data_IF_029612007894
#
_entry.id   IF_029612007894
#
_cell.length_a   1.000
_cell.length_b   1.000
_cell.length_c   1.000
_cell.angle_alpha   90.00
_cell.angle_beta   90.00
_cell.angle_gamma   90.00
#
_symmetry.space_group_name_H-M   'P 1'
#
loop_
_entity.id
_entity.type
_entity.pdbx_description
1 polymer ?
#
# COMPACT_ATOMS: atom_id res chain seq x y z
N UNK A 1 -15.58 10.76 -9.60
CA UNK A 1 -14.42 10.75 -8.33
C UNK A 1 -14.19 9.27 -7.81
N UNK A 2 -12.89 9.34 -7.58
CA UNK A 2 -12.62 7.69 -7.16
C UNK A 2 -12.84 7.37 -5.70
N UNK A 3 -13.41 6.25 -5.38
CA UNK A 3 -13.39 6.11 -3.87
C UNK A 3 -12.23 5.17 -3.64
N UNK A 4 -11.68 5.82 -1.80
CA UNK A 4 -10.81 4.82 -1.78
C UNK A 4 -10.71 4.91 -0.01
N UNK A 5 -10.12 3.85 0.27
CA UNK A 5 -10.35 3.72 2.10
C UNK A 5 -9.17 2.60 2.61
N UNK A 6 -8.79 3.08 3.73
CA UNK A 6 -7.85 2.00 4.35
C UNK A 6 -8.93 1.07 5.26
N UNK A 7 -7.90 -0.07 5.23
CA UNK A 7 -8.96 -0.84 6.64
C UNK A 7 -8.09 -0.61 8.26
N UNK A 8 -8.66 -0.68 9.32
CA UNK A 8 -8.07 -1.05 10.41
C UNK A 8 -7.98 -2.67 10.60
N UNK A 9 -7.12 -3.53 11.78
CA UNK A 9 -7.41 -4.80 11.92
C UNK A 9 -8.39 -4.63 12.57
N UNK A 10 -9.49 -4.73 12.89
CA UNK A 10 -10.81 -4.61 13.65
C UNK A 10 -11.54 -5.54 12.39
N UNK A 11 -13.01 -6.03 13.12
CA UNK A 11 -14.14 -6.32 12.19
C UNK A 11 -14.16 -7.80 11.65
N UNK A 12 -13.15 -8.47 11.63
CA UNK A 12 -12.77 -9.79 10.66
C UNK A 12 -13.01 -10.97 11.75
N UNK A 13 -13.04 -11.96 11.52
CA UNK A 13 -12.76 -13.44 12.18
C UNK A 13 -11.78 -14.35 12.39
N UNK A 14 -10.75 -13.75 11.87
CA UNK A 14 -9.00 -14.46 12.11
C UNK A 14 -9.12 -13.84 13.98
N UNK A 15 -7.96 -14.91 14.48
CA UNK A 15 -7.52 -15.14 15.67
C UNK A 15 -6.57 -15.02 15.94
N UNK A 16 -6.19 -14.49 17.37
CA UNK A 16 -4.65 -14.56 17.67
C UNK A 16 -3.87 -13.47 17.52
N UNK A 17 -2.74 -14.26 16.78
CA UNK A 17 -1.81 -12.69 16.03
C UNK A 17 -2.30 -12.05 14.86
N UNK A 18 -3.13 -12.96 14.22
CA UNK A 18 -3.78 -12.09 12.97
C UNK A 18 -5.48 -11.33 13.22
N UNK A 19 -5.88 -11.38 14.24
CA UNK A 19 -6.94 -10.65 15.07
C UNK A 19 -7.27 -9.09 14.28
N UNK A 20 -8.39 -9.04 13.66
CA UNK A 20 -9.50 -9.75 12.92
C UNK A 20 -9.51 -10.19 11.90
N UNK A 21 -9.25 -8.70 11.16
CA UNK A 21 -9.24 -8.63 9.72
C UNK A 21 -7.90 -8.82 9.08
N UNK A 22 -7.84 -10.16 9.16
CA UNK A 22 -6.35 -10.49 8.35
C UNK A 22 -6.65 -10.57 7.15
N UNK A 23 -6.40 -9.96 6.15
CA UNK A 23 -6.89 -10.15 4.32
C UNK A 23 -5.08 -11.33 3.70
N UNK A 24 -4.66 -11.15 4.65
CA UNK A 24 -3.47 -12.15 3.31
C UNK A 24 -3.02 -13.40 3.85
N UNK A 25 -3.05 -14.20 2.67
CA UNK A 25 -3.50 -15.72 2.54
C UNK A 25 -1.84 -16.29 3.10
N UNK A 26 -0.86 -15.61 2.72
CA UNK A 26 0.88 -16.16 2.84
C UNK A 26 1.55 -15.81 4.05
N UNK A 27 0.57 -15.19 5.03
CA UNK A 27 1.47 -14.99 6.05
C UNK A 27 1.05 -16.14 7.92
N UNK A 28 0.80 -16.99 7.24
CA UNK A 28 0.40 -18.34 8.21
C UNK A 28 -1.26 -18.40 8.39
N UNK A 29 -2.42 -17.86 8.24
CA UNK A 29 -3.57 -17.75 8.82
C UNK A 29 -4.13 -18.48 8.49
N UNK A 30 -5.65 -18.93 9.11
CA UNK A 30 -6.23 -19.72 8.74
C UNK A 30 -6.89 -19.28 6.84
N UNK A 31 -7.03 -20.11 6.25
CA UNK A 31 -7.73 -19.68 4.87
C UNK A 31 -8.84 -19.18 4.43
N UNK A 32 -9.49 -20.01 5.64
CA UNK A 32 -11.12 -20.11 5.11
C UNK A 32 -11.37 -18.99 5.97
N UNK A 33 -10.72 -18.58 7.55
CA UNK A 33 -11.05 -16.73 7.95
C UNK A 33 -10.20 -15.74 6.91
N UNK A 34 -9.13 -16.18 6.32
CA UNK A 34 -8.84 -14.87 5.12
C UNK A 34 -9.65 -14.77 4.38
N UNK A 35 -10.49 -15.75 3.50
CA UNK A 35 -11.39 -15.64 2.36
C UNK A 35 -13.23 -15.54 2.96
N UNK A 36 -13.30 -15.17 4.18
CA UNK A 36 -14.41 -14.79 5.16
C UNK A 36 -13.85 -13.38 5.38
N UNK A 37 -13.16 -12.54 5.90
CA UNK A 37 -12.55 -11.46 5.65
C UNK A 37 -12.63 -10.97 4.43
N UNK A 38 -12.09 -11.54 3.39
CA UNK A 38 -12.01 -10.56 2.15
C UNK A 38 -13.70 -10.50 1.41
N UNK A 39 -14.68 -11.39 2.00
CA UNK A 39 -15.31 -11.43 1.67
C UNK A 39 -16.23 -10.50 2.32
N UNK A 40 -16.05 -10.36 3.63
CA UNK A 40 -16.71 -8.74 4.02
C UNK A 40 -15.77 -7.70 3.53
N UNK A 41 -14.62 -7.71 3.08
CA UNK A 41 -14.12 -6.75 2.78
C UNK A 41 -14.61 -6.39 1.40
N UNK A 42 -15.22 -6.87 0.48
CA UNK A 42 -16.05 -6.97 -0.84
C UNK A 42 -17.04 -6.21 -1.04
N UNK A 43 -17.68 -6.62 0.47
CA UNK A 43 -18.96 -6.62 0.13
C UNK A 43 -19.32 -4.94 1.41
N UNK A 44 -18.12 -4.23 2.04
CA UNK A 44 -17.95 -3.57 2.54
C UNK A 44 -17.99 -2.03 1.72
N UNK A 45 -16.24 -2.43 0.71
CA UNK A 45 -16.38 -2.19 -0.68
C UNK A 45 -17.57 -1.73 -1.73
N UNK A 46 -18.53 -2.09 -1.21
CA UNK A 46 -19.92 -2.16 -2.97
C UNK A 46 -19.16 -2.56 -3.81
N UNK A 47 -18.21 -3.17 -4.24
CA UNK A 47 -17.62 -4.07 -5.10
C UNK A 47 -18.21 -5.62 -5.62
N UNK A 48 -18.09 -6.08 -6.83
CA UNK A 48 -18.43 -6.92 -7.46
C UNK A 48 -17.15 -7.63 -7.46
N UNK A 49 -15.70 -7.43 -7.52
CA UNK A 49 -14.26 -7.96 -7.82
C UNK A 49 -13.56 -6.68 -7.30
N UNK A 50 -12.68 -7.94 -6.37
CA UNK A 50 -11.40 -6.93 -6.01
C UNK A 50 -10.42 -7.65 -6.44
N UNK A 51 -9.20 -6.70 -6.93
CA UNK A 51 -7.92 -7.55 -7.55
C UNK A 51 -6.95 -7.06 -6.27
N UNK A 52 -6.50 -8.48 -5.86
CA UNK A 52 -5.48 -8.19 -5.22
C UNK A 52 -3.93 -8.50 -5.79
N UNK A 53 -2.73 -8.57 -5.47
CA UNK A 53 -1.21 -8.28 -6.24
C UNK A 53 -0.60 -9.72 -4.95
N UNK A 54 0.32 -10.10 -5.80
CA UNK A 54 1.44 -11.09 -5.31
C UNK A 54 2.50 -10.14 -4.88
N UNK A 55 2.68 -9.75 -4.06
CA UNK A 55 3.73 -8.31 -3.35
C UNK A 55 5.01 -8.97 -3.48
N UNK A 56 5.89 -8.71 -4.07
CA UNK A 56 7.70 -9.24 -3.92
C UNK A 56 8.39 -7.63 -3.70
N UNK A 57 8.05 -6.65 -3.07
CA UNK A 57 8.57 -5.60 -2.75
C UNK A 57 9.90 -5.39 -3.58
N UNK A 58 9.28 -5.14 -5.07
CA UNK A 58 9.85 -4.68 -6.41
C UNK A 58 9.45 -3.63 -6.90
N UNK A 59 9.75 -3.51 -8.36
CA UNK A 59 8.99 -2.14 -8.59
C UNK A 59 7.97 -2.26 -10.19
N UNK A 60 7.85 -3.39 -10.28
CA UNK A 60 6.63 -4.10 -11.89
C UNK A 60 5.22 -3.13 -11.16
N UNK A 61 4.43 -2.79 -12.21
CA UNK A 61 3.15 -2.08 -12.49
C UNK A 61 2.35 -3.14 -13.28
N UNK A 62 1.30 -3.35 -13.27
CA UNK A 62 0.42 -3.89 -13.98
C UNK A 62 -1.03 -3.57 -14.12
N UNK A 63 -1.40 -3.27 -15.28
CA UNK A 63 -2.66 -2.77 -15.60
C UNK A 63 -3.55 -3.74 -15.58
N UNK A 64 -4.64 -4.04 -14.68
CA UNK A 64 -5.54 -4.49 -14.74
C UNK A 64 -7.26 -4.67 -15.34
N UNK A 65 -7.80 -5.56 -15.92
CA UNK A 65 -9.06 -5.55 -15.77
C UNK A 65 -10.28 -6.44 -15.07
N UNK A 66 -11.39 -6.32 -15.87
CA UNK A 66 -12.63 -7.65 -15.29
C UNK A 66 -12.04 -8.57 -15.82
N UNK A 67 -11.63 -8.84 -17.02
CA UNK A 67 -10.69 -10.36 -17.05
C UNK A 67 -9.52 -10.65 -16.42
N UNK A 68 -8.99 -9.86 -15.67
CA UNK A 68 -8.07 -10.10 -14.71
C UNK A 68 -8.10 -11.46 -13.75
N UNK A 69 -8.04 -12.91 -13.99
CA UNK A 69 -8.47 -13.75 -13.75
C UNK A 69 -7.63 -14.06 -12.36
N UNK A 70 -5.90 -14.12 -12.65
CA UNK A 70 -4.47 -14.45 -11.96
C UNK A 70 -4.53 -13.65 -11.04
N UNK A 71 -4.16 -13.75 -9.97
CA UNK A 71 -3.43 -12.39 -9.11
C UNK A 71 -2.02 -11.98 -9.59
N UNK A 72 -1.71 -10.91 -9.91
CA UNK A 72 -0.54 -10.42 -10.39
C UNK A 72 0.68 -10.29 -9.75
N UNK A 73 1.85 -10.70 -9.80
CA UNK A 73 2.58 -10.44 -9.18
C UNK A 73 3.56 -9.36 -9.70
N UNK A 74 3.01 -8.48 -8.89
CA UNK A 74 3.81 -7.04 -8.59
C UNK A 74 3.28 -6.07 -7.17
N UNK A 75 4.20 -4.98 -7.26
CA UNK A 75 3.98 -4.27 -6.26
C UNK A 75 2.88 -2.83 -6.86
N UNK A 76 2.36 -2.53 -7.79
CA UNK A 76 1.49 -1.90 -8.02
C UNK A 76 0.42 -2.00 -9.56
N UNK A 77 -0.93 -1.84 -9.22
CA UNK A 77 -1.82 -2.14 -10.04
C UNK A 77 -2.37 -0.86 -10.40
N UNK A 78 -2.58 -0.71 -11.49
CA UNK A 78 -3.79 0.18 -12.06
C UNK A 78 -4.70 -0.11 -12.76
N UNK A 79 -6.11 0.61 -13.30
CA UNK A 79 -7.34 0.13 -13.84
C UNK A 79 -8.07 1.56 -14.13
N UNK A 80 -8.52 1.34 -15.39
CA UNK A 80 -9.52 2.20 -16.41
C UNK A 80 -10.98 1.73 -16.06
N UNK A 81 -10.98 0.23 -15.14
CA UNK A 81 -12.47 -0.49 -15.42
C UNK A 81 -13.57 -0.04 -14.04
N UNK A 82 -14.12 0.44 -14.25
CA UNK A 82 -15.40 1.59 -12.95
C UNK A 82 -15.69 0.20 -12.25
N UNK A 83 -15.55 -1.39 -12.65
CA UNK A 83 -16.25 -2.74 -11.91
C UNK A 83 -15.71 -2.90 -10.96
N UNK A 84 -13.95 -2.53 -10.76
CA UNK A 84 -13.30 -3.30 -9.85
C UNK A 84 -13.18 -2.58 -9.04
N UNK A 85 -12.74 -2.85 -7.85
CA UNK A 85 -11.50 -2.41 -6.76
C UNK A 85 -9.83 -3.22 -6.69
N UNK A 86 -9.04 -2.17 -6.79
CA UNK A 86 -7.53 -2.04 -6.46
C UNK A 86 -7.25 -2.61 -4.95
N UNK A 87 -6.68 -3.38 -4.95
CA UNK A 87 -6.56 -3.85 -3.20
C UNK A 87 -4.69 -3.71 -2.99
N UNK A 88 -4.20 -2.84 -1.70
CA UNK A 88 -2.37 -3.32 -1.43
C UNK A 88 -2.78 -3.47 -0.46
N UNK A 89 -1.75 -4.93 -0.27
CA UNK A 89 -1.68 -5.42 1.16
C UNK A 89 -0.74 -4.68 2.32
N UNK A 90 -0.71 -4.45 3.57
CA UNK A 90 0.51 -4.17 4.42
C UNK A 90 0.43 -4.03 6.03
N UNK A 91 1.66 -4.27 6.38
CA UNK A 91 2.03 -4.24 7.41
C UNK A 91 3.41 -3.36 7.53
N UNK A 92 3.26 -2.00 8.11
CA UNK A 92 4.43 -1.25 8.08
C UNK A 92 4.77 -0.64 6.69
N UNK A 93 4.83 -1.25 5.78
CA UNK A 93 4.92 -0.56 4.25
C UNK A 93 3.82 0.27 4.04
N UNK A 94 4.11 1.04 3.01
CA UNK A 94 3.12 2.43 2.68
C UNK A 94 2.12 1.53 1.41
N UNK A 95 0.78 2.22 2.02
CA UNK A 95 -0.15 1.71 1.04
C UNK A 95 -0.34 3.29 0.39
N UNK A 96 0.23 3.35 -1.09
CA UNK A 96 -0.43 4.47 -1.69
C UNK A 96 -1.38 4.58 -2.45
N UNK A 97 -2.48 5.14 -2.84
CA UNK A 97 -3.71 4.90 -3.23
C UNK A 97 -4.00 6.13 -4.50
N UNK A 98 -4.05 6.07 -5.83
CA UNK A 98 -3.64 7.51 -6.97
C UNK A 98 -4.75 7.40 -7.52
N UNK A 99 -5.48 8.25 -7.86
CA UNK A 99 -7.07 8.78 -8.35
C UNK A 99 -6.42 9.86 -9.21
N UNK A 100 -6.22 9.45 -10.71
CA UNK A 100 -5.85 10.29 -11.87
C UNK A 100 -7.28 10.59 -13.05
N UNK A 101 -8.30 11.03 -12.22
CA UNK A 101 -8.96 11.40 -12.76
C UNK A 101 -10.16 10.67 -13.93
N UNK A 102 -10.04 9.25 -14.24
CA UNK A 102 -10.64 7.99 -14.88
C UNK A 102 -9.39 6.94 -14.43
N UNK A 103 -8.72 7.01 -14.48
CA UNK A 103 -7.14 6.13 -13.96
C UNK A 103 -7.15 5.90 -12.45
N UNK A 104 -7.47 4.36 -11.48
CA UNK A 104 -6.61 4.00 -10.07
C UNK A 104 -5.74 3.31 -10.52
N UNK A 105 -4.55 3.59 -9.15
CA UNK A 105 -3.59 2.80 -9.25
C UNK A 105 -3.55 2.63 -7.14
N UNK A 106 -3.12 1.37 -6.83
CA UNK A 106 -3.14 0.84 -5.89
C UNK A 106 -1.62 0.30 -5.40
N UNK A 107 -0.53 1.01 -5.15
CA UNK A 107 0.85 0.91 -4.49
C UNK A 107 1.33 0.12 -3.59
N UNK A 108 2.26 -0.72 -3.00
CA UNK A 108 2.60 -1.22 -1.94
C UNK A 108 4.37 -0.40 -2.39
N UNK A 109 4.23 0.49 -1.41
CA UNK A 109 5.54 0.36 -0.98
C UNK A 109 6.88 0.62 -0.21
N UNK A 110 7.37 -0.72 -0.19
CA UNK A 110 8.21 -0.74 0.92
C UNK A 110 9.98 -0.35 0.36
N UNK A 111 10.84 0.07 1.48
CA UNK A 111 11.97 0.59 1.01
C UNK A 111 12.31 0.17 -0.52
N UNK A 112 12.79 -1.12 -0.58
CA UNK A 112 13.42 -2.16 -1.58
C UNK A 112 13.17 -1.04 -3.28
N UNK A 113 11.27 -1.44 -3.23
CA UNK A 113 10.61 -0.91 -4.18
C UNK A 113 10.99 0.68 -4.36
N UNK A 114 10.41 1.16 -3.10
CA UNK A 114 10.74 3.04 -3.34
C UNK A 114 11.70 3.75 -3.86
N UNK A 115 13.11 3.09 -3.50
CA UNK A 115 14.11 2.96 -4.13
C UNK A 115 14.68 2.57 -5.60
N UNK A 116 13.75 1.79 -5.72
CA UNK A 116 13.99 1.29 -7.91
C UNK A 116 12.81 1.85 -8.48
N UNK A 117 11.98 3.00 -8.17
CA UNK A 117 11.20 3.68 -8.48
C UNK A 117 9.48 3.39 -8.90
N UNK A 118 8.96 2.41 -8.00
CA UNK A 118 7.53 1.95 -8.40
C UNK A 118 7.05 3.22 -8.53
N UNK A 119 6.55 4.24 -7.25
CA UNK A 119 6.13 5.54 -8.03
C UNK A 119 5.92 6.26 -8.97
N UNK A 120 7.46 6.39 -8.86
CA UNK A 120 7.61 6.81 -10.73
C UNK A 120 7.10 6.44 -11.70
N UNK A 121 7.07 4.70 -11.81
CA UNK A 121 6.45 3.74 -13.21
C UNK A 121 5.29 3.32 -12.91
N UNK A 122 4.73 3.62 -11.53
CA UNK A 122 3.07 3.89 -11.51
C UNK A 122 2.87 5.30 -12.71
N UNK A 123 2.95 5.92 -11.67
CA UNK A 123 2.64 7.86 -12.24
C UNK A 123 2.74 7.83 -13.43
N UNK A 124 3.67 7.20 -14.05
CA UNK A 124 4.67 7.71 -15.71
C UNK A 124 3.14 6.56 -16.10
N UNK A 125 2.74 5.53 -15.78
CA UNK A 125 1.69 4.73 -16.52
C UNK A 125 0.13 5.35 -16.29
N UNK A 126 -0.24 5.96 -14.93
CA UNK A 126 -1.21 6.57 -15.54
C UNK A 126 -1.68 7.57 -16.16
N UNK A 127 -0.69 8.23 -16.16
CA UNK A 127 0.04 9.38 -17.21
C UNK A 127 -0.71 8.78 -18.62
N UNK A 128 -0.27 7.90 -18.73
CA UNK A 128 -0.18 7.36 -20.17
C UNK A 128 -1.28 6.57 -20.47
N UNK A 129 -1.76 6.21 -19.21
CA UNK A 129 -3.35 6.05 -19.39
C UNK A 129 -4.51 6.98 -19.67
N UNK A 130 -4.06 8.19 -19.67
CA UNK A 130 -4.60 9.59 -19.88
C UNK A 130 -5.29 10.25 -17.81
N UNK A 131 -4.34 9.50 -16.92
CA UNK A 131 -4.63 10.22 -15.65
C UNK A 131 -3.80 11.76 -15.90
N UNK A 132 -5.12 12.71 -15.21
CA UNK A 132 -4.65 14.07 -14.79
C UNK A 132 -5.29 14.18 -13.51
N UNK A 133 -4.54 15.25 -12.93
CA UNK A 133 -4.96 16.41 -11.84
C UNK A 133 -5.16 14.50 -10.74
N UNK A 134 -3.67 14.52 -10.49
CA UNK A 134 -3.52 13.20 -9.88
C UNK A 134 -3.51 13.64 -7.85
N UNK A 135 -4.04 12.93 -7.88
CA UNK A 135 -4.46 13.11 -6.16
C UNK A 135 -3.56 11.42 -5.74
N UNK A 136 -2.27 11.57 -4.74
CA UNK A 136 -1.96 10.40 -3.97
C UNK A 136 -2.08 10.34 -2.10
N UNK A 137 -2.96 9.13 -2.03
CA UNK A 137 -2.96 8.99 -0.73
C UNK A 137 -2.18 8.02 0.12
N UNK A 138 -1.52 8.56 0.82
CA UNK A 138 -0.41 7.74 1.67
C UNK A 138 -1.41 7.08 2.94
N UNK A 139 -1.38 5.93 3.11
CA UNK A 139 -2.36 5.43 4.13
C UNK A 139 -1.06 5.42 4.74
N UNK A 140 -1.85 4.08 6.04
CA UNK A 140 -1.21 4.33 7.59
C UNK A 140 -0.28 3.17 7.00
N UNK A 141 0.91 3.31 7.55
CA UNK A 141 2.32 2.76 8.07
C UNK A 141 3.14 3.03 8.90
N UNK A 142 4.48 2.26 8.82
CA UNK A 142 5.69 2.80 9.73
C UNK A 142 5.95 4.06 9.45
N UNK A 143 6.11 4.64 10.98
CA UNK A 143 7.07 6.02 11.04
C UNK A 143 8.58 6.40 11.11
N UNK A 144 8.85 7.22 10.53
CA UNK A 144 10.29 7.60 10.83
C UNK A 144 11.09 6.72 12.03
N UNK A 145 10.34 7.88 13.13
CA UNK A 145 10.56 7.46 14.72
C UNK A 145 10.72 5.94 14.92
N UNK A 146 10.08 4.70 13.95
CA UNK A 146 9.69 3.74 14.22
C UNK A 146 10.62 2.42 13.26
N UNK A 147 10.96 2.95 12.60
CA UNK A 147 11.72 2.78 11.44
C UNK A 147 13.06 2.83 11.31
N UNK A 148 13.80 1.92 12.48
CA UNK A 148 15.15 1.40 12.39
C UNK A 148 15.84 0.65 10.95
N UNK A 149 16.71 1.31 10.97
CA UNK A 149 17.56 0.51 9.79
C UNK A 149 19.09 0.16 10.16
N UNK A 150 20.14 -0.53 9.48
CA UNK A 150 21.32 -0.82 9.44
C UNK A 150 22.42 0.79 9.13
N UNK A 151 23.12 0.92 9.43
CA UNK A 151 24.29 2.29 9.10
C UNK A 151 24.60 2.71 7.81
N UNK A 152 24.86 1.56 7.19
CA UNK A 152 24.92 1.64 5.69
C UNK A 152 23.92 1.63 5.04
N UNK A 153 22.51 0.88 5.19
CA UNK A 153 21.43 1.40 4.62
C UNK A 153 20.98 2.76 5.06
N UNK A 154 20.82 3.42 6.32
CA UNK A 154 20.82 4.29 6.72
C UNK A 154 21.81 5.68 6.14
N UNK A 155 23.05 5.59 5.86
CA UNK A 155 23.60 6.66 4.75
C UNK A 155 23.24 6.56 3.55
N UNK A 156 23.23 5.72 2.42
CA UNK A 156 23.34 5.59 1.62
C UNK A 156 21.43 6.13 1.32
N UNK A 157 20.81 5.70 2.23
CA UNK A 157 19.13 6.33 1.72
C UNK A 157 19.29 8.25 2.03
N UNK A 158 19.98 8.20 3.23
CA UNK A 158 19.97 9.82 3.55
C UNK A 158 20.88 10.52 2.81
N UNK A 159 21.58 10.17 2.23
CA UNK A 159 22.52 10.83 0.83
C UNK A 159 21.63 11.18 -0.18
N UNK A 160 21.08 10.18 -0.54
CA UNK A 160 20.34 10.36 -1.97
C UNK A 160 19.07 11.00 -1.69
N UNK A 161 18.02 10.76 -0.67
CA UNK A 161 16.59 10.89 -0.19
C UNK A 161 16.96 12.34 1.40
N UNK A 162 17.72 13.39 1.37
CA UNK A 162 17.92 13.93 2.56
C UNK A 162 16.82 14.14 3.75
N UNK A 163 15.51 14.37 2.98
CA UNK A 163 14.10 14.74 3.53
C UNK A 163 13.78 13.05 4.27
N UNK A 164 14.23 11.90 4.17
CA UNK A 164 13.70 10.83 5.22
C UNK A 164 14.43 10.59 6.85
N UNK A 165 15.15 11.85 6.77
CA UNK A 165 16.37 11.96 7.77
C UNK A 165 15.92 11.82 9.11
N UNK A 166 15.08 10.25 9.83
CA UNK A 166 14.31 11.05 11.28
C UNK A 166 15.47 10.47 12.27
N UNK A 167 16.33 10.67 12.25
CA UNK A 167 17.42 10.48 13.36
C UNK A 167 18.20 9.42 12.85
N UNK A 168 19.36 9.25 13.73
CA UNK A 168 20.70 8.41 13.36
C UNK A 168 19.77 7.01 13.00
N UNK A 169 20.43 6.26 12.29
CA UNK A 169 19.70 4.67 12.00
C UNK A 169 18.29 5.03 11.70
N UNK A 170 17.32 5.99 11.81
CA UNK A 170 16.04 5.83 11.11
C UNK A 170 15.65 6.89 9.95
N UNK A 171 14.83 6.17 9.35
CA UNK A 171 14.14 6.44 8.02
C UNK A 171 13.01 6.97 7.72
N UNK A 172 12.03 7.98 7.06
CA UNK A 172 11.02 8.44 7.43
C UNK A 172 10.75 7.89 5.49
N UNK A 173 10.18 6.77 4.97
CA UNK A 173 10.28 6.39 4.22
C UNK A 173 8.73 7.21 3.03
N UNK A 174 7.70 7.49 4.05
CA UNK A 174 6.39 8.51 4.04
C UNK A 174 7.21 9.73 3.20
N UNK A 175 8.03 10.36 4.02
CA UNK A 175 8.08 11.71 3.29
C UNK A 175 9.01 11.86 2.27
N UNK A 176 9.86 10.49 1.84
CA UNK A 176 10.48 10.01 0.66
C UNK A 176 9.15 9.75 -0.02
N UNK A 177 8.71 9.43 -0.23
CA UNK A 177 7.49 8.80 -0.88
C UNK A 177 6.52 10.41 -1.09
N UNK A 178 6.50 10.84 -0.07
CA UNK A 178 5.62 12.49 -0.35
C UNK A 178 6.46 13.24 -1.16
N UNK A 179 7.62 13.31 -1.05
CA UNK A 179 8.19 14.50 -2.32
C UNK A 179 8.60 13.95 -3.55
N UNK A 180 8.83 12.73 -3.50
CA UNK A 180 8.92 11.99 -5.51
C UNK A 180 7.61 12.16 -5.61
N UNK A 181 6.03 12.15 -5.01
CA UNK A 181 4.67 12.53 -5.45
C UNK A 181 4.58 13.56 -5.94
N UNK A 182 5.11 14.88 -5.12
CA UNK A 182 5.19 16.39 -5.21
C UNK A 182 6.15 16.42 -6.34
N UNK A 183 7.26 15.70 -6.36
CA UNK A 183 7.87 16.39 -7.32
C UNK A 183 7.98 15.69 -9.28
N UNK A 184 6.36 14.74 -9.13
CA UNK A 184 5.92 14.29 -10.42
C UNK A 184 4.68 15.32 -10.77
N UNK A 185 4.02 16.02 -10.14
CA UNK A 185 3.21 17.20 -9.66
C UNK A 185 1.97 16.73 -9.00
N UNK A 186 1.69 15.88 -8.43
CA UNK A 186 0.99 14.87 -7.49
C UNK A 186 0.38 15.66 -6.64
N UNK A 187 -0.95 15.91 -6.05
CA UNK A 187 -1.46 16.19 -4.71
C UNK A 187 -1.39 15.53 -3.95
N UNK A 188 -0.83 15.34 -3.00
CA UNK A 188 -0.65 14.56 -1.57
C UNK A 188 -1.36 14.56 -0.75
N UNK A 189 -1.44 13.63 0.01
CA UNK A 189 -2.32 13.40 1.16
C UNK A 189 -1.87 12.39 2.13
N UNK A 190 -1.04 12.65 3.08
CA UNK A 190 -0.09 11.46 4.13
C UNK A 190 -1.35 11.63 5.20
N UNK A 191 -1.64 10.44 5.82
CA UNK A 191 -2.56 10.61 7.06
C UNK A 191 -1.92 10.44 7.65
N UNK A 192 -0.34 10.40 7.98
CA UNK A 192 0.22 9.99 9.30
C UNK A 192 0.07 9.21 10.29
N UNK A 193 -0.57 8.54 10.10
CA UNK A 193 -0.59 7.07 11.19
C UNK A 193 0.39 6.15 11.13
N UNK A 194 1.39 6.14 11.96
CA UNK A 194 1.99 4.90 12.32
C UNK A 194 1.67 3.57 12.90
N UNK A 195 1.67 2.55 12.52
CA UNK A 195 1.26 1.20 12.43
C UNK A 195 1.63 0.77 13.54
N UNK A 196 3.27 0.86 13.75
CA UNK A 196 3.59 0.36 15.08
C UNK A 196 3.46 0.89 16.17
N UNK A 197 2.88 1.94 16.61
CA UNK A 197 2.50 3.04 17.26
C UNK A 197 0.71 3.15 17.68
N UNK A 198 0.10 2.87 16.90
CA UNK A 198 -1.60 2.18 16.84
C UNK A 198 -1.77 1.22 16.73
N UNK A 199 -2.13 -0.04 17.83
CA UNK A 199 -2.70 -1.11 17.54
C UNK A 199 -3.86 -1.67 17.41
N UNK A 200 -4.94 -0.55 16.34
CA UNK A 200 -5.61 -0.65 15.24
C UNK A 200 -5.15 -1.03 14.40
N UNK A 201 -3.85 -1.24 14.11
CA UNK A 201 -3.16 -1.87 12.71
C UNK A 201 -2.39 -2.89 13.12
N UNK A 202 -2.00 -3.50 11.59
CA UNK A 202 -0.94 -4.91 11.84
C UNK A 202 0.18 -4.03 11.84
N UNK A 203 1.39 -4.91 12.46
CA UNK A 203 2.45 -4.20 12.33
C UNK A 203 3.30 -5.28 12.84
N UNK A 204 4.49 -5.88 11.36
CA UNK A 204 5.80 -6.17 11.18
C UNK A 204 7.02 -6.11 12.11
N UNK A 205 6.81 -4.92 12.47
CA UNK A 205 8.02 -4.63 13.67
C UNK A 205 7.55 -4.75 14.33
N UNK A 206 6.34 -4.54 15.18
CA UNK A 206 5.90 -4.62 16.56
C UNK A 206 6.21 -6.02 16.72
N UNK A 207 5.21 -6.98 16.03
CA UNK A 207 4.77 -8.23 16.56
C UNK A 207 5.40 -9.52 15.33
N UNK A 208 6.53 -9.18 14.11
CA UNK A 208 7.10 -9.91 13.81
C UNK A 208 5.76 -11.11 12.71
N UNK A 209 5.34 -11.44 13.37
CA UNK A 209 4.09 -12.61 12.69
C UNK A 209 2.96 -11.94 13.24
N UNK A 210 2.09 -11.20 11.57
CA UNK A 210 1.31 -10.70 12.01
C UNK A 210 0.24 -10.41 10.97
N UNK A 211 -1.09 -10.22 11.00
CA UNK A 211 -1.94 -10.07 9.33
C UNK A 211 -1.63 -8.53 8.78
N UNK A 212 -2.23 -8.59 7.97
CA UNK A 212 -2.13 -7.44 6.45
C UNK A 212 -3.70 -7.05 6.57
N UNK A 213 -3.29 -5.20 6.83
CA UNK A 213 -4.50 -4.74 6.17
C UNK A 213 -4.22 -4.13 5.31
N UNK A 214 -5.42 -3.99 4.17
CA UNK A 214 -5.74 -3.11 3.19
C UNK A 214 -6.07 -1.27 2.97
N UNK A 215 -5.34 -1.09 1.28
CA UNK A 215 -5.71 0.40 1.21
C UNK A 215 -6.86 -0.25 0.04
N UNK A 216 -7.74 0.37 -0.14
CA UNK A 216 -8.44 -0.17 -1.45
C UNK A 216 -8.95 1.57 -2.06
N UNK A 217 -8.69 1.11 -3.90
CA UNK A 217 -9.54 2.48 -4.53
C UNK A 217 -10.71 1.48 -5.83
N UNK A 218 -11.24 2.36 -6.00
CA UNK A 218 -12.01 2.45 -7.50
C UNK A 218 -12.94 3.45 -7.86
N UNK A 219 -12.85 3.16 -9.10
CA UNK A 219 -13.79 4.50 -9.97
C UNK A 219 -14.82 4.93 -9.26
#
# INVERSE_FOLDING_TARGET
MARHFFTARVGGVSVNKYSSLNLALHVGDDENSVITNRKMLKELASLNQLIYMNQVHGNRVVRVSSQTTETPEADAIITTDKTLGLVVLTADCLPILVDGGGVVGAIHVGRRGLLNGIIEKTIDLIIAQGGRDIKATIGPAICGKCYEVDEDTYKNIITEYPVGNAGFRHIDIREIASEQLRNMGCIVNNLKICTREDENYFSYRRNNVTGRQAGVISL
#
